data_IF_906209318941
#
_entry.id   IF_906209318941
#
_cell.length_a   1.000
_cell.length_b   1.000
_cell.length_c   1.000
_cell.angle_alpha   90.00
_cell.angle_beta   90.00
_cell.angle_gamma   90.00
#
_symmetry.space_group_name_H-M   'P 1'
#
loop_
_entity.id
_entity.type
_entity.pdbx_description
1 polymer ?
#
# COMPACT_ATOMS: atom_id res chain seq x y z
N UNK A 1 -40.21 0.25 18.47
CA UNK A 1 -39.58 -0.54 17.81
C UNK A 1 -37.99 -1.15 17.72
N UNK A 2 -38.39 -2.02 17.17
CA UNK A 2 -37.35 -3.49 17.09
C UNK A 2 -36.37 -3.66 16.99
N UNK A 3 -35.52 -2.33 16.63
CA UNK A 3 -34.44 -2.85 15.81
C UNK A 3 -33.53 -4.08 14.93
N UNK A 4 -34.65 -4.66 13.94
CA UNK A 4 -34.45 -5.15 13.38
C UNK A 4 -33.71 -4.93 12.16
N UNK A 5 -32.95 -6.20 11.58
CA UNK A 5 -32.30 -5.68 10.19
C UNK A 5 -33.18 -6.33 9.07
N UNK A 6 -33.41 -4.82 8.23
CA UNK A 6 -33.79 -4.79 7.20
C UNK A 6 -33.88 -5.57 5.84
N UNK A 7 -32.42 -5.29 5.88
CA UNK A 7 -31.55 -5.43 4.66
C UNK A 7 -29.73 -5.45 5.20
N UNK A 8 -29.14 -6.41 4.28
CA UNK A 8 -27.82 -6.41 4.51
C UNK A 8 -27.15 -6.87 2.78
N UNK A 9 -25.76 -5.80 2.87
CA UNK A 9 -25.21 -6.05 1.49
C UNK A 9 -24.25 -7.25 1.72
N UNK A 10 -23.92 -7.79 0.70
CA UNK A 10 -22.73 -8.64 0.85
C UNK A 10 -21.56 -8.64 1.57
N UNK A 11 -20.79 -7.42 1.57
CA UNK A 11 -19.84 -6.88 2.15
C UNK A 11 -20.19 -7.02 4.30
N UNK A 12 -21.17 -7.16 4.33
CA UNK A 12 -21.32 -6.62 5.70
C UNK A 12 -22.10 -8.40 6.01
N UNK A 13 -22.34 -9.10 5.00
CA UNK A 13 -22.69 -11.14 5.56
C UNK A 13 -20.79 -11.66 5.41
N UNK A 14 -20.36 -11.25 4.35
CA UNK A 14 -19.09 -11.72 4.23
C UNK A 14 -17.97 -11.10 5.75
N UNK A 15 -18.30 -9.98 6.28
CA UNK A 15 -17.63 -9.35 7.31
C UNK A 15 -18.37 -10.05 8.84
N UNK A 16 -19.53 -10.60 9.41
CA UNK A 16 -20.38 -10.92 9.81
C UNK A 16 -19.75 -12.48 9.35
N UNK A 17 -19.79 -13.29 8.42
CA UNK A 17 -19.64 -14.53 8.29
C UNK A 17 -21.10 -14.87 8.69
N UNK A 18 -22.28 -14.35 8.26
CA UNK A 18 -23.40 -14.86 8.17
C UNK A 18 -24.07 -14.52 7.01
N UNK A 19 -25.32 -14.96 6.70
CA UNK A 19 -25.90 -14.61 5.38
C UNK A 19 -27.13 -13.92 5.53
N UNK A 20 -27.57 -13.55 4.77
CA UNK A 20 -28.54 -12.44 4.54
C UNK A 20 -29.91 -13.14 4.85
N UNK A 21 -30.32 -14.06 4.84
CA UNK A 21 -31.40 -15.06 5.60
C UNK A 21 -31.36 -15.14 7.00
N UNK A 22 -30.09 -15.16 7.54
CA UNK A 22 -29.80 -15.40 8.68
C UNK A 22 -29.79 -14.11 9.78
N UNK A 23 -29.30 -12.89 8.83
CA UNK A 23 -29.36 -11.72 9.61
C UNK A 23 -31.07 -10.76 9.17
N UNK A 24 -31.87 -11.09 8.29
CA UNK A 24 -33.00 -10.45 8.02
C UNK A 24 -33.86 -10.51 8.72
N UNK A 25 -34.79 -10.02 9.93
CA UNK A 25 -35.61 -10.13 10.24
C UNK A 25 -35.30 -10.06 11.82
N UNK A 26 -34.09 -10.37 11.82
CA UNK A 26 -33.43 -10.47 13.79
C UNK A 26 -32.79 -9.10 13.89
N UNK A 27 -33.07 -9.14 15.19
CA UNK A 27 -32.55 -7.56 16.10
C UNK A 27 -30.87 -7.76 15.67
N UNK A 28 -30.60 -6.29 15.46
CA UNK A 28 -29.05 -6.40 15.31
C UNK A 28 -28.40 -6.25 16.00
N UNK A 29 -27.97 -6.38 17.71
CA UNK A 29 -27.73 -6.08 18.71
C UNK A 29 -27.74 -7.68 18.96
N UNK A 30 -28.12 -8.73 18.59
CA UNK A 30 -28.15 -9.90 19.22
C UNK A 30 -27.16 -10.80 17.64
N UNK A 31 -26.57 -10.40 16.84
CA UNK A 31 -26.13 -10.73 15.43
C UNK A 31 -24.52 -9.73 15.28
N UNK A 32 -25.04 -8.92 15.67
CA UNK A 32 -23.50 -7.68 15.82
C UNK A 32 -23.28 -7.39 17.42
N UNK A 33 -22.14 -8.45 17.24
CA UNK A 33 -21.70 -8.12 18.95
C UNK A 33 -20.72 -6.92 18.55
N UNK A 34 -21.12 -5.91 19.64
CA UNK A 34 -20.02 -4.93 20.33
C UNK A 34 -19.61 -4.75 21.34
N UNK A 35 -18.13 -3.89 21.64
CA UNK A 35 -17.88 -4.42 23.02
C UNK A 35 -17.72 -2.75 23.20
N UNK A 36 -19.02 -2.34 23.04
CA UNK A 36 -19.93 -1.05 24.09
C UNK A 36 -21.21 -0.52 23.81
N UNK A 37 -21.72 -0.30 25.08
CA UNK A 37 -22.68 -0.13 25.67
C UNK A 37 -23.86 0.73 24.13
N UNK A 38 -24.20 0.83 23.21
CA UNK A 38 -24.47 1.48 22.08
C UNK A 38 -26.00 1.51 22.08
N UNK A 39 -27.08 1.06 22.35
CA UNK A 39 -28.47 0.62 22.75
C UNK A 39 -29.04 2.54 22.95
N UNK A 40 -28.44 3.23 24.04
CA UNK A 40 -29.06 4.57 24.53
C UNK A 40 -28.60 5.44 23.65
N UNK A 41 -27.13 5.62 23.16
CA UNK A 41 -26.93 6.45 22.31
C UNK A 41 -27.51 6.54 20.69
N UNK A 42 -27.81 5.30 20.57
CA UNK A 42 -28.42 4.73 19.33
C UNK A 42 -29.56 5.47 19.31
N UNK A 43 -31.17 5.22 19.97
CA UNK A 43 -32.08 5.48 20.44
C UNK A 43 -32.06 7.28 20.16
N UNK A 44 -31.12 7.78 20.77
CA UNK A 44 -31.27 8.95 21.08
C UNK A 44 -30.82 9.22 19.57
N UNK A 45 -29.91 9.03 18.84
CA UNK A 45 -29.52 9.78 17.29
C UNK A 45 -30.95 9.60 16.38
N UNK A 46 -31.66 8.29 16.90
CA UNK A 46 -32.74 7.75 15.80
C UNK A 46 -33.82 8.89 16.26
N UNK A 47 -34.10 9.18 17.36
CA UNK A 47 -35.09 10.02 18.08
C UNK A 47 -34.66 11.75 17.06
N UNK A 48 -33.44 11.81 17.39
CA UNK A 48 -33.08 13.57 17.26
C UNK A 48 -32.57 13.91 15.40
N UNK A 49 -33.04 12.14 14.48
CA UNK A 49 -32.87 12.21 13.47
C UNK A 49 -31.32 12.49 12.97
N UNK A 50 -30.19 12.70 13.78
CA UNK A 50 -28.84 13.15 13.90
C UNK A 50 -27.42 11.42 13.06
N UNK A 51 -27.10 11.82 13.11
CA UNK A 51 -25.93 10.70 12.36
C UNK A 51 -25.12 10.52 13.79
N UNK A 52 -24.83 9.37 14.32
CA UNK A 52 -24.14 8.90 15.56
C UNK A 52 -22.53 8.51 14.69
N UNK A 53 -21.29 8.82 15.16
CA UNK A 53 -20.48 8.04 15.05
C UNK A 53 -19.72 7.53 16.71
N UNK A 54 -19.28 5.98 16.00
CA UNK A 54 -18.54 5.45 17.11
C UNK A 54 -16.97 4.75 16.68
N UNK A 55 -16.15 5.31 17.37
CA UNK A 55 -14.78 5.40 16.82
C UNK A 55 -14.03 3.77 18.10
N UNK A 56 -13.22 3.28 17.17
CA UNK A 56 -12.85 2.40 17.97
C UNK A 56 -13.33 1.33 19.00
N UNK A 57 -13.77 0.60 18.30
CA UNK A 57 -14.94 -0.55 18.85
C UNK A 57 -14.92 -1.68 18.49
N UNK A 58 -14.77 -2.71 18.99
CA UNK A 58 -15.03 -4.69 18.90
C UNK A 58 -15.99 -4.79 18.30
N UNK A 59 -16.29 -5.11 16.95
CA UNK A 59 -17.39 -5.83 16.47
C UNK A 59 -17.25 -7.17 16.11
N UNK A 60 -18.05 -7.69 15.77
CA UNK A 60 -18.40 -9.83 15.44
C UNK A 60 -19.19 -10.00 15.38
N UNK A 61 -19.44 -11.06 15.32
CA UNK A 61 -20.79 -11.77 15.30
C UNK A 61 -20.71 -13.12 16.08
N UNK A 62 -19.65 -13.24 16.96
CA UNK A 62 -19.31 -14.35 17.56
C UNK A 62 -19.23 -15.60 17.04
N UNK A 63 -18.57 -15.38 15.68
CA UNK A 63 -18.38 -16.60 15.03
C UNK A 63 -17.44 -16.51 14.49
N UNK A 64 -16.53 -15.64 14.46
CA UNK A 64 -14.64 -15.05 14.43
C UNK A 64 -14.65 -14.34 15.47
N UNK A 65 -13.24 -14.17 15.54
CA UNK A 65 -12.67 -13.01 16.44
C UNK A 65 -13.13 -11.92 16.22
N UNK A 66 -13.55 -10.44 17.44
CA UNK A 66 -14.15 -9.38 16.87
C UNK A 66 -12.76 -8.56 16.44
N UNK A 67 -13.49 -7.61 15.41
CA UNK A 67 -12.24 -7.01 14.65
C UNK A 67 -12.53 -5.20 14.90
N UNK A 68 -11.72 -4.89 15.18
CA UNK A 68 -11.67 -3.42 15.41
C UNK A 68 -12.12 -2.66 14.52
N UNK A 69 -12.98 -1.57 14.58
CA UNK A 69 -14.10 -0.98 13.67
C UNK A 69 -14.79 -0.05 14.33
N UNK A 70 -14.45 1.44 13.36
CA UNK A 70 -15.70 2.64 13.83
C UNK A 70 -17.06 1.94 12.73
N UNK A 71 -18.24 2.69 13.63
CA UNK A 71 -19.18 2.03 13.02
C UNK A 71 -20.26 3.80 12.82
N UNK A 72 -20.65 3.80 12.17
CA UNK A 72 -21.76 4.75 11.69
C UNK A 72 -23.03 4.32 11.51
N UNK A 73 -24.08 5.28 12.61
CA UNK A 73 -25.01 5.02 12.01
C UNK A 73 -26.01 6.39 11.55
N UNK A 74 -26.58 6.04 10.59
CA UNK A 74 -27.25 7.63 9.41
C UNK A 74 -28.77 7.38 9.01
N UNK A 75 -29.61 8.45 9.50
CA UNK A 75 -31.05 8.00 9.39
C UNK A 75 -31.14 7.91 7.57
N UNK A 76 -32.17 7.00 7.23
CA UNK A 76 -32.55 7.15 5.46
C UNK A 76 -33.31 7.97 5.89
N UNK A 77 -33.29 8.91 4.51
CA UNK A 77 -33.90 9.69 4.10
C UNK A 77 -34.93 9.60 2.98
N UNK A 78 -36.36 9.95 3.01
CA UNK A 78 -37.34 9.30 2.68
C UNK A 78 -37.38 8.11 3.15
N UNK A 79 -37.28 7.62 4.69
CA UNK A 79 -37.98 5.99 5.19
C UNK A 79 -38.04 6.78 6.53
N UNK A 80 -39.10 6.59 7.69
CA UNK A 80 -39.31 7.25 8.71
C UNK A 80 -38.99 5.88 9.49
N UNK A 81 -37.74 5.86 10.26
CA UNK A 81 -37.61 5.18 11.41
C UNK A 81 -36.30 4.22 10.72
N UNK A 82 -36.07 4.33 9.66
CA UNK A 82 -35.18 3.32 8.85
C UNK A 82 -33.74 4.03 9.19
N UNK A 83 -32.30 3.41 9.82
CA UNK A 83 -30.74 3.94 9.78
C UNK A 83 -30.21 2.79 9.45
N UNK A 84 -29.62 3.18 8.56
CA UNK A 84 -28.40 2.85 7.91
C UNK A 84 -27.25 2.57 9.04
N UNK A 85 -26.54 1.10 9.21
CA UNK A 85 -25.67 0.51 10.10
C UNK A 85 -24.46 1.14 8.60
N UNK A 86 -23.42 1.56 8.66
CA UNK A 86 -22.26 1.20 8.26
C UNK A 86 -21.02 0.73 9.50
N UNK A 87 -20.31 -0.68 8.88
CA UNK A 87 -19.15 -0.60 9.84
C UNK A 87 -18.20 -0.93 8.92
N UNK A 88 -16.85 -0.06 9.06
CA UNK A 88 -15.84 -0.22 8.69
C UNK A 88 -14.59 -0.37 9.73
N UNK A 89 -14.02 -1.48 9.46
CA UNK A 89 -13.15 -2.07 9.59
C UNK A 89 -11.73 -1.38 9.96
N UNK A 90 -11.19 -1.58 11.12
CA UNK A 90 -9.75 -0.12 11.25
C UNK A 90 -8.56 -0.73 10.90
N UNK A 91 -8.71 -2.28 10.87
CA UNK A 91 -7.45 -2.55 9.83
C UNK A 91 -6.73 -1.48 8.73
N UNK A 92 -7.91 -0.93 8.79
CA UNK A 92 -7.13 0.20 7.11
C UNK A 92 -6.71 1.64 8.25
N UNK A 93 -7.17 2.33 9.31
CA UNK A 93 -7.02 2.97 9.76
C UNK A 93 -6.79 3.16 10.98
N UNK A 94 -6.42 2.57 11.74
CA UNK A 94 -5.04 2.17 12.99
C UNK A 94 -3.35 1.73 12.31
N UNK A 95 -3.50 1.45 11.51
CA UNK A 95 -2.01 1.17 10.34
C UNK A 95 -1.90 2.85 10.16
N UNK A 96 -2.71 3.63 9.71
CA UNK A 96 -2.50 5.15 9.55
C UNK A 96 -1.91 6.22 10.55
N UNK A 97 -2.87 5.83 11.70
CA UNK A 97 -2.41 6.45 12.82
C UNK A 97 -1.34 5.44 13.67
N UNK A 98 -0.71 4.59 13.60
CA UNK A 98 0.55 3.66 14.20
C UNK A 98 1.60 4.47 13.24
N UNK A 99 1.87 4.54 11.53
CA UNK A 99 2.03 4.94 11.23
C UNK A 99 2.50 6.33 11.27
N UNK A 100 2.03 7.31 11.78
CA UNK A 100 1.82 7.97 12.37
C UNK A 100 2.78 8.67 13.48
N UNK A 101 2.68 7.91 14.28
CA UNK A 101 3.91 7.23 15.38
C UNK A 101 4.75 6.82 15.41
N UNK A 102 4.95 5.72 14.52
CA UNK A 102 5.96 5.07 14.08
C UNK A 102 6.92 5.86 13.21
N UNK A 103 6.15 7.08 12.39
CA UNK A 103 6.84 7.84 11.72
C UNK A 103 8.00 8.42 12.44
N UNK A 104 7.85 9.31 13.37
CA UNK A 104 8.75 9.90 14.27
C UNK A 104 9.83 9.60 14.87
N UNK A 105 9.61 8.38 15.84
CA UNK A 105 11.16 7.01 15.89
C UNK A 105 11.76 6.48 15.21
N UNK A 106 10.78 5.96 13.41
CA UNK A 106 11.70 5.85 12.45
C UNK A 106 12.32 6.58 12.00
N UNK A 107 11.56 8.05 11.49
CA UNK A 107 12.39 9.21 10.77
C UNK A 107 13.65 9.42 11.77
N UNK A 108 13.52 9.56 13.02
CA UNK A 108 15.17 9.72 13.41
C UNK A 108 15.71 8.54 13.57
N UNK A 109 15.53 6.96 13.53
CA UNK A 109 16.39 5.99 13.07
C UNK A 109 16.73 5.88 12.02
N UNK A 110 16.03 6.34 10.54
CA UNK A 110 16.10 6.18 9.14
C UNK A 110 17.49 7.82 9.02
N UNK A 111 17.01 8.80 9.57
CA UNK A 111 17.88 9.93 9.60
C UNK A 111 18.89 10.15 10.47
N UNK A 112 19.27 9.08 11.48
CA UNK A 112 20.71 8.72 12.00
C UNK A 112 21.48 7.51 10.53
N UNK A 113 20.45 6.56 10.12
CA UNK A 113 21.13 5.80 8.92
C UNK A 113 21.53 5.95 7.79
N UNK A 114 20.50 7.46 7.26
CA UNK A 114 21.39 8.21 5.94
C UNK A 114 22.62 8.82 6.33
N UNK A 115 22.88 9.24 7.70
CA UNK A 115 24.27 9.56 8.14
C UNK A 115 25.50 8.45 8.51
N UNK A 116 25.17 7.44 8.88
CA UNK A 116 25.68 6.49 8.87
C UNK A 116 25.81 5.65 7.34
N UNK A 117 24.93 5.64 6.47
CA UNK A 117 25.26 4.91 5.08
C UNK A 117 26.21 5.96 4.74
N UNK A 118 26.27 7.23 4.72
CA UNK A 118 27.62 7.29 4.16
C UNK A 118 28.88 7.38 4.62
N UNK A 119 28.94 6.97 5.74
CA UNK A 119 30.66 7.00 6.73
C UNK A 119 30.57 5.34 6.43
N UNK A 120 29.54 4.64 6.01
CA UNK A 120 29.80 3.49 5.99
C UNK A 120 30.36 2.67 4.30
N UNK A 121 29.88 3.84 3.82
CA UNK A 121 29.87 3.79 2.21
C UNK A 121 31.58 3.82 2.41
N UNK A 122 32.23 4.54 2.75
CA UNK A 122 33.52 5.60 2.87
C UNK A 122 34.58 4.30 2.94
N UNK A 123 34.44 3.22 4.37
CA UNK A 123 35.52 1.81 4.30
C UNK A 123 35.11 0.89 3.60
N UNK A 124 33.55 0.90 2.48
CA UNK A 124 33.63 -0.08 2.18
C UNK A 124 33.79 -0.10 0.67
N UNK A 125 34.36 1.13 0.15
CA UNK A 125 35.05 1.56 -0.78
C UNK A 125 36.35 1.18 -0.46
N UNK A 126 37.09 1.40 0.01
CA UNK A 126 38.51 0.94 0.62
C UNK A 126 38.82 -0.42 0.62
N UNK A 127 37.43 -0.97 0.80
CA UNK A 127 37.75 -2.57 1.38
C UNK A 127 37.63 -3.37 0.04
N UNK A 128 36.66 -2.70 -1.19
CA UNK A 128 36.22 -2.83 -2.36
C UNK A 128 37.88 -2.79 -3.40
N UNK A 129 38.12 -1.65 -2.88
CA UNK A 129 39.62 -1.28 -3.82
C UNK A 129 40.66 -1.90 -3.27
N UNK A 130 40.73 -2.24 -2.23
CA UNK A 130 42.23 -3.26 -1.41
C UNK A 130 41.65 -4.78 -2.33
N UNK A 131 40.41 -5.14 -2.29
CA UNK A 131 40.51 -6.48 -2.42
C UNK A 131 40.47 -6.49 -4.34
N UNK A 132 40.07 -5.50 -4.84
CA UNK A 132 40.48 -5.39 -6.47
C UNK A 132 42.36 -5.19 -6.60
N UNK A 133 43.31 -4.62 -5.62
CA UNK A 133 44.32 -4.29 -5.87
C UNK A 133 44.64 -5.75 -5.86
N UNK A 134 44.41 -6.57 -4.52
CA UNK A 134 45.06 -7.85 -4.28
C UNK A 134 44.59 -9.08 -5.39
N UNK A 135 43.33 -8.48 -6.08
CA UNK A 135 43.37 -9.61 -7.21
C UNK A 135 44.06 -9.50 -8.32
N UNK A 136 44.76 -8.19 -8.57
CA UNK A 136 45.74 -8.33 -9.69
C UNK A 136 46.72 -9.11 -9.78
N UNK A 137 47.64 -9.46 -8.26
CA UNK A 137 48.07 -10.12 -8.56
C UNK A 137 48.31 -12.18 -7.67
N UNK A 138 47.03 -12.08 -7.79
CA UNK A 138 46.69 -13.27 -7.21
C UNK A 138 46.14 -14.59 -8.77
N UNK A 139 46.66 -15.48 -8.32
CA UNK A 139 46.21 -16.68 -9.19
C UNK A 139 44.52 -16.82 -9.07
N UNK A 140 44.31 -17.63 -10.61
CA UNK A 140 43.06 -17.75 -10.40
C UNK A 140 41.87 -18.33 -9.27
N UNK A 141 42.71 -19.30 -8.70
CA UNK A 141 41.86 -20.20 -7.84
C UNK A 141 41.89 -18.98 -6.25
N UNK A 142 43.09 -18.27 -6.11
CA UNK A 142 42.86 -17.41 -5.19
C UNK A 142 41.78 -15.95 -5.38
N UNK A 143 41.84 -15.63 -6.34
CA UNK A 143 41.05 -14.39 -7.00
C UNK A 143 38.91 -14.82 -6.22
N UNK A 144 38.66 -15.93 -6.36
CA UNK A 144 37.33 -16.26 -5.47
C UNK A 144 37.35 -15.35 -4.67
N UNK A 145 38.46 -15.44 -3.27
CA UNK A 145 37.91 -14.45 -2.55
C UNK A 145 37.84 -13.39 -2.25
N UNK A 146 39.03 -12.39 -3.16
CA UNK A 146 38.73 -11.34 -3.45
C UNK A 146 37.27 -10.87 -4.52
N UNK A 147 37.04 -11.72 -5.14
CA UNK A 147 35.62 -11.60 -5.35
C UNK A 147 34.46 -11.70 -4.73
N UNK A 148 34.17 -12.61 -4.23
CA UNK A 148 33.36 -12.66 -2.81
C UNK A 148 33.71 -11.27 -2.17
N UNK A 149 34.36 -10.97 -1.63
CA UNK A 149 35.01 -9.47 -0.61
C UNK A 149 34.40 -8.36 -1.76
N UNK A 150 34.51 -8.42 -2.50
CA UNK A 150 33.75 -7.00 -3.70
C UNK A 150 32.11 -7.55 -3.81
N UNK A 151 32.06 -8.44 -3.79
CA UNK A 151 30.23 -9.02 -4.39
C UNK A 151 29.61 -8.68 -3.01
N UNK A 152 30.19 -8.79 -1.62
CA UNK A 152 29.58 -8.49 -0.37
C UNK A 152 29.49 -7.43 -0.32
N UNK A 153 30.69 -6.33 -0.10
CA UNK A 153 30.76 -5.11 -0.02
C UNK A 153 29.92 -4.15 -0.63
N UNK A 154 29.69 -5.11 -2.26
CA UNK A 154 28.95 -4.20 -3.40
C UNK A 154 27.01 -4.27 -3.06
N UNK A 155 27.02 -5.38 -2.19
CA UNK A 155 25.53 -6.08 -1.72
C UNK A 155 25.50 -4.49 -1.03
N UNK A 156 26.37 -4.55 0.34
CA UNK A 156 26.41 -3.99 1.39
C UNK A 156 25.77 -2.40 1.28
N UNK A 157 26.68 -2.09 -0.06
CA UNK A 157 26.41 -0.35 -0.75
C UNK A 157 24.78 -0.55 -1.03
N UNK A 158 24.29 -1.49 -1.91
CA UNK A 158 23.10 -1.65 -2.47
C UNK A 158 22.31 -1.18 -1.26
N UNK A 159 21.88 -2.11 0.36
CA UNK A 159 21.34 -2.02 1.06
C UNK A 159 21.40 -0.46 1.69
N UNK A 160 22.37 -0.02 1.70
CA UNK A 160 22.71 1.40 2.01
C UNK A 160 22.09 2.09 1.54
N UNK A 161 22.16 2.05 0.21
CA UNK A 161 21.41 3.26 -0.66
C UNK A 161 19.96 3.02 -0.72
N UNK A 162 19.36 1.74 -0.57
CA UNK A 162 17.77 1.90 0.11
C UNK A 162 17.26 2.11 1.36
N UNK A 163 18.32 2.29 2.05
CA UNK A 163 17.98 2.84 3.61
C UNK A 163 18.06 3.95 3.46
N UNK A 164 18.86 4.94 2.36
CA UNK A 164 19.20 6.52 1.95
C UNK A 164 17.86 7.07 1.30
N UNK A 165 17.41 6.05 0.30
CA UNK A 165 16.10 6.29 -0.41
C UNK A 165 15.11 6.18 0.38
N UNK A 166 14.86 5.58 0.92
CA UNK A 166 13.48 5.09 2.38
C UNK A 166 13.77 6.63 2.96
N UNK A 167 15.09 7.15 3.36
CA UNK A 167 15.40 8.24 4.91
C UNK A 167 15.02 9.58 4.36
N UNK A 168 14.89 9.19 2.34
CA UNK A 168 14.81 10.95 1.58
C UNK A 168 13.68 11.89 2.28
N UNK A 169 13.72 12.92 2.89
CA UNK A 169 12.56 13.69 3.20
C UNK A 169 12.37 14.71 1.58
N UNK A 170 12.45 14.85 0.79
CA UNK A 170 12.51 15.69 -0.31
C UNK A 170 11.06 15.56 -0.30
N UNK A 171 10.03 16.73 -0.19
CA UNK A 171 9.21 16.82 -0.96
C UNK A 171 8.72 16.45 -1.87
N UNK A 172 7.49 16.08 -2.14
CA UNK A 172 6.90 15.37 -3.65
C UNK A 172 7.02 16.72 -4.46
N UNK A 173 7.25 17.05 -5.46
CA UNK A 173 7.18 17.99 -6.59
C UNK A 173 6.16 18.13 -7.22
N UNK A 174 4.98 17.45 -6.96
CA UNK A 174 3.38 17.17 -7.80
C UNK A 174 3.42 18.12 -8.76
N UNK A 175 3.53 18.20 -10.05
CA UNK A 175 2.77 18.18 -10.99
C UNK A 175 1.59 17.89 -12.14
N UNK A 176 0.99 18.29 -12.89
CA UNK A 176 0.38 17.52 -13.85
C UNK A 176 1.00 16.58 -14.79
N UNK A 177 1.04 14.87 -14.69
CA UNK A 177 1.34 14.38 -15.40
C UNK A 177 0.74 13.46 -16.13
N UNK A 178 0.94 12.46 -17.43
CA UNK A 178 0.43 11.75 -18.05
C UNK A 178 1.17 10.46 -17.25
N UNK A 179 0.46 9.80 -16.61
CA UNK A 179 0.55 8.36 -16.09
C UNK A 179 1.27 7.38 -17.19
N UNK A 180 0.50 7.18 -17.96
CA UNK A 180 1.24 6.67 -19.27
C UNK A 180 2.54 6.54 -19.79
N UNK A 181 3.24 7.88 -19.57
CA UNK A 181 4.61 8.40 -20.09
C UNK A 181 5.27 7.62 -18.87
N UNK A 182 4.93 7.71 -17.81
CA UNK A 182 5.61 7.05 -16.57
C UNK A 182 5.92 5.64 -16.49
N UNK A 183 4.74 5.39 -16.60
CA UNK A 183 4.30 3.74 -16.03
C UNK A 183 5.24 3.30 -17.34
N UNK A 184 4.95 3.74 -19.37
CA UNK A 184 5.97 3.23 -20.11
C UNK A 184 7.52 3.07 -19.65
N UNK A 185 7.42 4.20 -19.29
CA UNK A 185 9.43 4.57 -18.93
C UNK A 185 9.60 3.39 -17.99
N UNK A 186 9.04 3.15 -17.26
CA UNK A 186 9.24 2.03 -15.88
C UNK A 186 9.18 0.75 -16.75
N UNK A 187 8.53 0.30 -17.40
CA UNK A 187 8.14 -0.96 -17.89
C UNK A 187 9.33 -1.06 -19.01
N UNK A 188 9.29 -0.19 -20.25
CA UNK A 188 10.94 -0.24 -21.10
C UNK A 188 12.41 -0.56 -20.13
N UNK A 189 12.39 0.07 -19.32
CA UNK A 189 13.84 0.31 -18.78
C UNK A 189 13.91 -1.56 -17.84
N UNK A 190 12.30 -2.17 -17.36
CA UNK A 190 12.49 -3.23 -16.60
C UNK A 190 12.68 -4.30 -17.81
N UNK A 191 11.93 -4.45 -18.97
CA UNK A 191 12.07 -5.22 -19.86
C UNK A 191 13.73 -5.45 -20.35
N UNK A 192 14.03 -4.30 -20.45
CA UNK A 192 16.09 -4.75 -20.86
C UNK A 192 16.39 -4.99 -19.57
N UNK A 193 16.08 -4.89 -18.61
CA UNK A 193 16.80 -5.27 -17.17
C UNK A 193 16.45 -6.41 -16.48
N UNK A 194 15.67 -6.03 -15.03
CA UNK A 194 15.48 -7.28 -14.17
C UNK A 194 14.22 -7.68 -14.81
N UNK A 195 13.14 -7.49 -15.57
CA UNK A 195 12.15 -8.20 -15.95
C UNK A 195 12.62 -8.35 -17.05
N UNK A 196 13.34 -8.78 -17.95
CA UNK A 196 13.64 -9.14 -19.81
C UNK A 196 13.40 -10.93 -19.66
N UNK A 197 13.00 -11.09 -18.54
CA UNK A 197 12.34 -12.89 -18.78
C UNK A 197 10.79 -13.30 -18.35
N UNK A 198 10.41 -11.89 -17.90
CA UNK A 198 8.70 -11.73 -18.05
C UNK A 198 8.34 -11.09 -19.16
N UNK A 199 6.67 -11.55 -19.38
CA UNK A 199 5.91 -11.15 -20.56
C UNK A 199 5.14 -9.70 -19.79
N UNK A 200 5.06 -8.68 -20.73
CA UNK A 200 4.55 -7.42 -20.27
C UNK A 200 3.42 -7.36 -21.14
N UNK A 201 2.22 -7.57 -20.47
CA UNK A 201 0.94 -6.70 -21.30
C UNK A 201 0.46 -5.76 -20.42
N UNK A 202 0.05 -5.04 -21.35
CA UNK A 202 -0.33 -3.41 -20.93
C UNK A 202 -1.87 -3.21 -21.12
N UNK A 203 -3.04 -2.48 -20.48
CA UNK A 203 -4.57 -2.73 -20.15
C UNK A 203 -4.81 -1.26 -19.95
N UNK A 204 -4.13 -0.17 -21.00
CA UNK A 204 -4.14 1.14 -20.73
C UNK A 204 -5.74 2.21 -20.88
N UNK A 205 -6.47 2.78 -19.91
CA UNK A 205 -7.82 3.30 -20.22
C UNK A 205 -7.01 4.88 -21.34
N UNK A 206 -7.09 5.04 -22.57
CA UNK A 206 -6.36 6.12 -23.30
C UNK A 206 -7.38 7.13 -22.66
N UNK A 207 -8.69 7.48 -22.04
CA UNK A 207 -8.87 8.38 -22.13
C UNK A 207 -8.91 8.97 -20.35
N UNK A 208 -7.90 8.60 -19.49
CA UNK A 208 -7.53 8.85 -18.32
C UNK A 208 -7.20 10.52 -18.13
N UNK A 209 -7.76 10.42 -17.64
CA UNK A 209 -7.31 11.92 -17.65
C UNK A 209 -5.65 12.54 -16.66
N UNK A 210 -4.74 13.59 -16.33
CA UNK A 210 -3.60 13.58 -15.78
C UNK A 210 -3.72 13.85 -14.53
N UNK A 211 -2.80 13.32 -14.17
CA UNK A 211 -2.73 13.07 -12.23
C UNK A 211 -1.24 14.21 -11.86
N UNK A 212 -2.06 14.28 -10.53
CA UNK A 212 -1.39 15.29 -9.68
C UNK A 212 -0.22 14.88 -8.87
N UNK A 213 0.95 14.19 -9.74
CA UNK A 213 1.90 13.43 -9.05
C UNK A 213 3.54 14.14 -9.06
N UNK A 214 4.61 13.56 -8.46
CA UNK A 214 5.50 13.61 -8.63
C UNK A 214 5.88 12.86 -9.82
N UNK A 215 6.26 13.12 -11.15
CA UNK A 215 6.95 11.67 -12.24
C UNK A 215 8.47 11.28 -11.76
N UNK A 216 9.44 11.37 -10.70
CA UNK A 216 10.41 10.75 -10.55
C UNK A 216 10.41 9.91 -9.57
N UNK A 217 8.95 10.76 -8.41
CA UNK A 217 8.68 9.59 -7.02
C UNK A 217 7.99 8.60 -7.99
N UNK A 218 7.07 8.69 -8.67
CA UNK A 218 6.19 7.97 -9.32
C UNK A 218 6.88 6.85 -10.36
N UNK A 219 7.99 7.21 -10.70
CA UNK A 219 8.43 6.13 -11.85
C UNK A 219 9.20 5.19 -10.60
N UNK A 220 9.73 5.98 -9.26
CA UNK A 220 10.40 4.74 -8.48
C UNK A 220 9.52 3.98 -8.10
N UNK A 221 8.31 3.86 -7.67
CA UNK A 221 7.04 3.63 -7.21
C UNK A 221 6.93 2.22 -8.02
N UNK A 222 6.54 2.65 -9.23
CA UNK A 222 6.78 1.50 -10.39
C UNK A 222 7.75 0.98 -10.65
N UNK A 223 8.92 1.23 -11.23
CA UNK A 223 10.28 0.40 -11.11
C UNK A 223 10.43 -0.86 -9.72
N UNK A 224 9.71 -0.59 -8.66
CA UNK A 224 9.87 -1.37 -6.93
C UNK A 224 9.01 -2.48 -7.31
N UNK A 225 7.19 -2.01 -7.84
CA UNK A 225 6.43 -2.64 -8.14
C UNK A 225 6.68 -3.88 -9.12
N UNK A 226 6.99 -3.25 -10.20
CA UNK A 226 7.41 -3.71 -11.46
C UNK A 226 8.44 -4.72 -11.03
N UNK A 227 9.36 -4.36 -10.38
CA UNK A 227 10.95 -5.23 -9.67
C UNK A 227 10.19 -6.51 -8.94
N UNK A 228 9.49 -6.35 -7.85
CA UNK A 228 8.99 -7.38 -7.22
C UNK A 228 8.34 -8.67 -8.05
N UNK A 229 7.17 -8.12 -9.14
CA UNK A 229 6.10 -8.84 -9.63
C UNK A 229 7.72 -9.79 -10.19
N UNK A 230 8.32 -9.69 -10.97
CA UNK A 230 9.48 -10.01 -12.07
C UNK A 230 10.02 -10.64 -11.26
N UNK A 231 10.90 -11.01 -9.46
CA UNK A 231 11.02 -11.52 -8.95
C UNK A 231 10.47 -12.36 -8.14
N UNK A 232 9.27 -12.33 -8.14
CA UNK A 232 7.80 -13.64 -7.81
C UNK A 232 7.51 -14.41 -8.67
N UNK A 233 7.78 -13.22 -10.15
CA UNK A 233 7.07 -14.62 -11.70
C UNK A 233 8.56 -15.40 -11.75
N UNK A 234 8.21 -16.38 -12.46
CA UNK A 234 9.76 -17.21 -12.36
C UNK A 234 9.52 -17.18 -14.63
N UNK A 235 10.49 -17.96 -14.72
CA UNK A 235 10.83 -17.48 -16.24
C UNK A 235 9.49 -17.31 -16.95
N UNK A 236 9.15 -16.92 -17.91
CA UNK A 236 8.12 -16.52 -18.74
C UNK A 236 6.98 -16.18 -18.07
N UNK A 237 7.00 -16.21 -16.83
CA UNK A 237 5.80 -15.33 -16.24
C UNK A 237 5.21 -13.95 -16.86
N UNK A 238 4.01 -13.20 -16.23
CA UNK A 238 3.66 -12.27 -17.17
C UNK A 238 3.47 -11.28 -15.98
N UNK A 239 3.43 -10.37 -16.34
CA UNK A 239 3.63 -8.75 -15.89
C UNK A 239 2.67 -8.00 -16.36
N UNK A 240 0.85 -8.05 -15.75
CA UNK A 240 0.12 -7.02 -16.49
C UNK A 240 -0.16 -5.71 -15.73
N UNK A 241 -0.15 -4.11 -16.79
CA UNK A 241 0.00 -2.95 -16.50
C UNK A 241 -1.17 -2.56 -16.77
N UNK A 242 -2.24 -1.87 -15.56
CA UNK A 242 -3.57 -1.69 -15.76
C UNK A 242 -3.71 -0.19 -15.70
N UNK A 243 -4.65 0.35 -16.33
CA UNK A 243 -5.37 2.11 -15.92
C UNK A 243 -6.47 2.17 -16.27
N UNK A 244 -7.52 2.41 -15.12
CA UNK A 244 -8.41 3.08 -15.20
C UNK A 244 -9.25 3.68 -14.26
N UNK A 245 -10.55 4.63 -14.31
CA UNK A 245 -10.62 5.55 -13.82
C UNK A 245 -12.16 5.03 -13.03
N UNK A 246 -11.80 4.75 -11.74
CA UNK A 246 -12.98 4.96 -10.74
C UNK A 246 -13.26 5.67 -9.55
N UNK A 247 -14.19 6.65 -9.48
CA UNK A 247 -14.21 7.80 -8.82
C UNK A 247 -14.81 7.22 -7.56
N UNK A 248 -15.02 5.85 -6.93
CA UNK A 248 -15.64 5.36 -5.82
C UNK A 248 -14.77 5.86 -4.78
N UNK A 249 -13.45 5.24 -4.80
CA UNK A 249 -12.34 5.72 -3.99
C UNK A 249 -12.33 7.05 -3.39
N UNK A 250 -12.19 7.17 -1.70
CA UNK A 250 -11.96 8.53 -1.18
C UNK A 250 -11.45 8.20 0.39
N UNK A 251 -10.52 8.58 0.14
CA UNK A 251 -9.23 8.77 1.44
C UNK A 251 -9.33 9.64 2.35
N UNK A 252 -9.73 9.65 3.55
CA UNK A 252 -9.17 10.43 4.67
C UNK A 252 -8.03 10.96 4.58
N UNK A 253 -7.70 12.12 4.34
CA UNK A 253 -6.42 13.02 4.97
C UNK A 253 -6.08 13.44 6.36
N UNK A 254 -4.82 13.77 6.75
CA UNK A 254 -4.26 13.73 7.97
C UNK A 254 -5.47 14.73 8.76
N UNK A 255 -5.30 16.12 7.90
CA UNK A 255 -6.40 17.12 8.06
C UNK A 255 -7.56 17.12 7.87
N UNK A 256 -8.05 15.66 7.96
CA UNK A 256 -9.73 15.08 8.46
C UNK A 256 -10.34 15.58 7.29
N UNK A 257 -9.87 16.04 6.11
CA UNK A 257 -10.22 16.25 4.21
C UNK A 257 -10.84 14.54 3.79
N UNK A 258 -11.77 14.93 2.49
CA UNK A 258 -12.09 13.62 1.82
C UNK A 258 -11.44 13.62 0.76
N UNK A 259 -10.15 13.22 0.51
CA UNK A 259 -9.56 13.17 -1.08
C UNK A 259 -10.38 12.03 -1.86
N UNK A 260 -10.52 12.33 -3.26
CA UNK A 260 -11.01 11.41 -4.49
C UNK A 260 -9.32 11.00 -5.16
N UNK A 261 -9.64 10.02 -5.05
CA UNK A 261 -8.34 9.19 -5.68
C UNK A 261 -8.52 8.14 -7.13
N UNK A 262 -9.31 9.45 -8.03
CA UNK A 262 -10.11 8.31 -9.19
C UNK A 262 -9.69 7.69 -10.13
N UNK A 263 -7.98 7.70 -10.10
CA UNK A 263 -6.87 7.34 -11.00
C UNK A 263 -6.28 6.28 -10.74
N UNK A 264 -6.81 5.09 -11.36
CA UNK A 264 -6.19 3.85 -11.15
C UNK A 264 -5.30 3.19 -11.93
N UNK A 265 -4.50 2.43 -10.67
CA UNK A 265 -3.42 1.68 -11.48
C UNK A 265 -3.19 0.15 -11.10
N UNK A 266 -3.02 -0.32 -11.85
CA UNK A 266 -2.72 -1.90 -11.30
C UNK A 266 -1.13 -2.39 -11.99
N UNK A 267 -0.62 -2.98 -11.29
CA UNK A 267 0.65 -3.82 -11.18
C UNK A 267 -0.02 -5.41 -11.03
N UNK A 268 0.00 -6.14 -12.08
CA UNK A 268 -0.48 -7.63 -11.41
C UNK A 268 0.58 -8.50 -12.08
N UNK A 269 0.63 -9.32 -11.18
CA UNK A 269 1.53 -10.52 -11.60
C UNK A 269 0.87 -12.02 -10.89
N UNK A 270 1.50 -13.42 -11.97
CA UNK A 270 1.40 -14.20 -11.71
C UNK A 270 2.06 -15.13 -10.93
N UNK A 271 2.59 -14.68 -10.09
CA UNK A 271 3.04 -15.39 -9.19
C UNK A 271 2.70 -16.28 -7.99
N UNK A 272 3.16 -16.44 -6.92
CA UNK A 272 3.02 -17.46 -5.97
C UNK A 272 2.08 -16.78 -4.71
N UNK A 273 1.92 -15.54 -5.24
CA UNK A 273 1.00 -15.10 -3.82
C UNK A 273 1.71 -14.37 -2.84
N UNK A 274 1.29 -13.59 -1.89
CA UNK A 274 2.29 -13.12 -0.87
C UNK A 274 2.07 -14.57 0.58
N UNK A 275 3.12 -14.47 1.07
CA UNK A 275 2.83 -15.46 2.54
C UNK A 275 1.87 -15.17 3.34
N UNK A 276 0.59 -15.51 3.72
CA UNK A 276 0.16 -14.84 4.34
C UNK A 276 0.31 -13.99 6.39
N UNK A 277 1.58 -14.89 6.73
CA UNK A 277 1.95 -14.23 7.82
C UNK A 277 2.50 -12.66 7.44
N UNK A 278 2.94 -12.32 6.26
CA UNK A 278 3.07 -11.16 6.36
C UNK A 278 2.44 -10.34 5.87
N UNK A 279 1.76 -10.75 5.05
CA UNK A 279 0.23 -9.82 4.03
C UNK A 279 -0.14 -8.54 4.49
N UNK A 280 -0.57 -8.91 5.79
CA UNK A 280 -0.86 -8.15 6.72
C UNK A 280 -0.13 -6.65 6.62
N UNK A 281 1.33 -6.67 7.16
CA UNK A 281 2.48 -5.41 7.15
C UNK A 281 3.13 -5.53 6.30
N UNK A 282 2.79 -6.13 5.06
CA UNK A 282 3.99 -5.97 3.40
C UNK A 282 4.44 -4.59 3.34
N UNK A 283 3.71 -3.79 3.33
CA UNK A 283 4.44 -2.24 3.73
C UNK A 283 4.58 -1.99 5.00
N UNK A 284 5.04 -2.70 6.03
CA UNK A 284 6.18 -1.90 6.85
C UNK A 284 7.31 -1.97 6.42
N UNK A 285 8.32 -1.39 7.23
CA UNK A 285 9.71 -1.78 6.97
C UNK A 285 10.35 -2.92 7.70
N UNK A 286 11.06 -3.41 6.98
CA UNK A 286 11.81 -4.71 7.05
C UNK A 286 10.95 -6.04 7.05
N UNK A 287 10.18 -5.89 6.34
CA UNK A 287 9.06 -6.95 6.32
C UNK A 287 9.30 -7.14 5.09
N UNK A 288 9.61 -9.09 4.93
CA UNK A 288 10.41 -9.88 3.28
C UNK A 288 9.81 -11.43 3.93
N UNK A 289 9.16 -11.63 3.15
CA UNK A 289 9.28 -13.18 2.83
C UNK A 289 10.40 -13.92 1.97
N UNK A 290 10.89 -12.88 1.50
CA UNK A 290 12.23 -13.50 1.02
C UNK A 290 13.35 -13.41 1.65
N UNK A 291 14.69 -14.51 2.01
CA UNK A 291 15.48 -14.72 2.74
C UNK A 291 16.64 -13.74 2.01
N UNK A 292 17.04 -12.92 1.51
CA UNK A 292 17.78 -11.99 0.84
C UNK A 292 16.77 -10.78 1.02
N UNK A 293 15.47 -10.73 0.88
CA UNK A 293 14.90 -9.18 0.88
C UNK A 293 15.15 -8.53 1.87
N UNK A 294 15.17 -7.17 1.32
CA UNK A 294 15.67 -6.15 2.42
C UNK A 294 14.42 -5.63 3.17
N UNK A 295 13.00 -6.24 2.31
CA UNK A 295 11.64 -5.54 3.21
C UNK A 295 11.56 -4.22 2.99
N UNK A 296 12.34 -3.11 2.20
CA UNK A 296 12.67 -1.84 2.46
C UNK A 296 11.81 -1.21 1.18
N UNK A 297 11.35 -2.03 0.07
CA UNK A 297 11.12 -1.14 -1.41
C UNK A 297 9.45 -1.29 -1.50
N UNK A 298 8.56 -1.99 -0.60
CA UNK A 298 7.35 -1.93 -0.66
C UNK A 298 7.09 -0.88 0.50
N UNK A 299 7.51 -0.96 1.49
CA UNK A 299 7.57 0.40 2.49
C UNK A 299 7.96 1.87 1.63
N UNK A 300 8.79 1.97 0.75
CA UNK A 300 9.20 2.98 0.16
C UNK A 300 8.07 3.13 -0.55
N UNK A 301 7.21 2.12 -1.68
CA UNK A 301 6.33 2.44 -2.13
C UNK A 301 5.42 3.37 -1.62
N UNK A 302 4.96 2.59 -0.57
CA UNK A 302 3.70 3.18 0.49
C UNK A 302 3.90 4.34 0.93
N UNK A 303 5.16 5.05 1.19
CA UNK A 303 5.40 6.17 1.69
C UNK A 303 5.26 7.19 0.95
N UNK A 304 5.84 6.60 -0.62
CA UNK A 304 6.14 7.53 -1.49
C UNK A 304 4.79 7.97 -2.21
N UNK A 305 3.82 6.88 -2.09
CA UNK A 305 2.29 7.08 -2.78
C UNK A 305 1.35 8.01 -1.41
N UNK A 306 2.11 8.02 0.18
CA UNK A 306 1.41 8.84 1.17
C UNK A 306 1.82 10.01 0.69
N UNK A 307 2.91 10.35 0.51
CA UNK A 307 3.38 11.95 0.61
C UNK A 307 3.11 12.44 -0.81
N UNK A 308 2.89 11.68 -1.75
CA UNK A 308 2.37 12.48 -2.99
C UNK A 308 1.01 12.62 -2.70
N UNK A 309 0.07 11.91 -1.89
CA UNK A 309 -1.18 12.51 -2.18
C UNK A 309 -2.03 11.01 -2.26
N UNK A 310 -1.52 9.97 -2.76
CA UNK A 310 -2.09 8.79 -3.64
C UNK A 310 -1.81 7.89 -2.34
N UNK A 311 -2.65 6.57 -3.11
CA UNK A 311 -2.74 5.30 -1.70
C UNK A 311 -2.82 4.29 -2.54
N UNK A 312 -2.17 3.25 -1.41
CA UNK A 312 -1.91 1.62 -2.36
C UNK A 312 -2.74 0.63 -1.26
N UNK A 313 -3.23 -0.19 -2.19
CA UNK A 313 -3.45 -1.52 -1.59
C UNK A 313 -2.82 -2.78 -2.10
N UNK A 314 -3.19 -3.79 -2.11
CA UNK A 314 -2.76 -5.49 -1.89
C UNK A 314 -4.16 -6.39 -2.21
N UNK A 315 -4.26 -6.63 -3.15
CA UNK A 315 -4.92 -8.03 -3.14
C UNK A 315 -4.03 -9.23 -3.84
N UNK A 316 -3.49 -10.39 -2.92
CA UNK A 316 -2.75 -11.36 -2.64
C UNK A 316 -3.54 -12.85 -2.72
N UNK A 317 -3.04 -13.71 -4.16
CA UNK A 317 -3.96 -15.12 -3.77
C UNK A 317 -2.61 -15.97 -4.55
N UNK A 318 -2.67 -17.44 -4.41
CA UNK A 318 -1.62 -18.16 -5.25
C UNK A 318 -2.34 -18.19 -6.82
N UNK A 319 -1.09 -17.68 -7.67
CA UNK A 319 -1.27 -17.37 -9.10
C UNK A 319 -1.82 -15.87 -9.27
N UNK A 320 -1.74 -15.01 -8.05
CA UNK A 320 -2.12 -13.78 -8.84
C UNK A 320 -1.88 -12.65 -7.44
N UNK A 321 -1.10 -12.03 -7.57
CA UNK A 321 -0.72 -10.54 -6.89
C UNK A 321 -1.30 -9.19 -7.70
N UNK A 322 -1.93 -8.20 -6.88
CA UNK A 322 -2.46 -7.25 -8.00
C UNK A 322 -1.73 -5.97 -6.58
N UNK A 323 -1.24 -5.31 -6.80
CA UNK A 323 -0.48 -3.72 -6.43
C UNK A 323 -1.79 -2.95 -6.92
N UNK A 324 -2.74 -2.68 -6.29
CA UNK A 324 -2.87 -1.16 -7.13
C UNK A 324 -2.68 -0.01 -6.22
N UNK A 325 -2.65 1.42 -7.18
CA UNK A 325 -2.06 2.41 -7.12
C UNK A 325 -3.36 3.83 -6.88
N UNK A 326 -3.48 3.91 -6.31
CA UNK A 326 -4.44 5.30 -6.38
C UNK A 326 -3.95 6.96 -6.37
N UNK A 327 -4.28 7.27 -7.27
CA UNK A 327 -3.47 9.04 -7.61
C UNK A 327 -4.56 10.01 -7.61
N UNK A 328 -4.26 11.28 -7.29
CA UNK A 328 -5.15 12.49 -6.98
C UNK A 328 -5.15 12.76 -8.66
N UNK A 329 -6.29 13.41 -9.43
CA UNK A 329 -6.33 14.30 -10.78
C UNK A 329 -5.52 16.01 -10.53
N UNK A 330 -5.12 15.99 -11.72
CA UNK A 330 -4.95 17.13 -11.53
C UNK A 330 -5.61 18.49 -11.59
N UNK A 331 -5.89 19.51 -11.14
CA UNK A 331 -6.96 20.02 -11.43
C UNK A 331 -6.43 21.20 -13.03
N UNK A 332 -7.75 21.34 -13.51
CA UNK A 332 -7.63 21.75 -14.86
C UNK A 332 -7.28 22.91 -14.86
N UNK A 333 -6.56 23.77 -14.65
CA UNK A 333 -5.70 25.31 -14.10
C UNK A 333 -4.70 24.97 -14.33
N UNK A 334 -3.69 23.79 -14.42
CA UNK A 334 -2.68 23.64 -13.71
C UNK A 334 -1.76 23.60 -15.46
N UNK A 335 -2.45 23.17 -16.95
CA UNK A 335 -2.06 23.33 -18.32
C UNK A 335 -1.65 24.36 -18.50
N UNK A 336 -1.14 25.65 -18.07
CA UNK A 336 -1.14 26.79 -18.48
C UNK A 336 0.02 27.46 -18.12
N UNK A 337 1.27 26.69 -18.37
CA UNK A 337 2.47 27.73 -18.67
C UNK A 337 3.50 26.58 -18.40
N UNK A 338 3.75 26.47 -20.07
CA UNK A 338 4.76 27.07 -20.68
C UNK A 338 4.57 27.37 -22.12
#
# INVERSE_FOLDING_TARGET
ANDVILQSNPAAESFLNLSAKTLVGEVVWEKVLIDAPLEIPFERAREQRTSLFINDVDVGSGMRAPLHCNIQFAPLTGQNGVTIMMISPQQIVSRLNQNAMSGKAARSAIGMAEMLAHEIKNPLAGITGAAQLLSMGLEPQDQELTDLIVAESRRIVKLLEQVEQFGNLRPALRKSINIHDTLDRARQSASVGFGAHMMFLTDYDPSLPRALADADQLQQVFQNLIKNAAEAGGPGGTIRLRTFYDASLRVMQADGTQARLPLQIEVIDDGPGLPPDIAADVFEPFVSGRENGTGLGLALVSKLMHDGGGWITVDSGPGRTVFRLSLPLADSNDDGEN
#
